data_IF_380390783695
#
_entry.id   IF_380390783695
#
_cell.length_a   1.000
_cell.length_b   1.000
_cell.length_c   1.000
_cell.angle_alpha   90.00
_cell.angle_beta   90.00
_cell.angle_gamma   90.00
#
_symmetry.space_group_name_H-M   'P 1'
#
loop_
_entity.id
_entity.type
_entity.pdbx_description
1 polymer ?
#
# COMPACT_ATOMS: atom_id res chain seq x y z
N UNK A 1 -51.72 9.83 -45.15
CA UNK A 1 -52.48 10.05 -43.76
C UNK A 1 -51.59 10.67 -42.96
N UNK A 2 -51.37 12.34 -42.73
CA UNK A 2 -51.89 12.46 -41.65
C UNK A 2 -50.70 11.98 -40.01
N UNK A 3 -49.75 13.17 -39.91
CA UNK A 3 -49.73 14.13 -39.04
C UNK A 3 -49.35 14.01 -37.76
N UNK A 4 -48.93 14.56 -36.34
CA UNK A 4 -48.81 15.63 -35.28
C UNK A 4 -47.68 14.96 -34.83
N UNK A 5 -46.13 16.03 -34.52
CA UNK A 5 -46.22 17.51 -33.66
C UNK A 5 -46.81 17.42 -32.46
N UNK A 6 -45.76 17.27 -31.67
CA UNK A 6 -45.57 18.47 -30.89
C UNK A 6 -44.17 18.93 -30.08
N UNK A 7 -43.87 20.40 -29.85
CA UNK A 7 -42.86 21.17 -29.66
C UNK A 7 -43.81 21.71 -28.57
N UNK A 8 -42.58 21.86 -27.36
CA UNK A 8 -42.90 23.00 -26.46
C UNK A 8 -41.97 23.52 -26.28
N UNK A 9 -41.34 24.83 -26.52
CA UNK A 9 -39.92 25.52 -26.17
C UNK A 9 -40.39 26.47 -24.61
N UNK A 10 -39.35 26.96 -24.05
CA UNK A 10 -39.66 28.03 -23.21
C UNK A 10 -39.13 27.55 -21.98
N UNK A 11 -38.31 28.74 -21.12
CA UNK A 11 -37.34 29.94 -21.64
C UNK A 11 -36.15 29.78 -20.76
N UNK A 12 -35.02 30.06 -21.52
CA UNK A 12 -34.06 31.87 -21.68
C UNK A 12 -34.20 32.13 -20.08
N UNK A 13 -33.19 32.29 -19.46
CA UNK A 13 -32.25 32.94 -18.29
C UNK A 13 -31.10 33.54 -18.47
N UNK A 14 -30.24 34.42 -19.54
CA UNK A 14 -29.20 35.16 -19.30
C UNK A 14 -28.90 36.45 -18.62
N UNK A 15 -28.28 36.31 -17.61
CA UNK A 15 -27.29 37.68 -17.07
C UNK A 15 -26.28 37.35 -17.48
N UNK A 16 -25.63 38.60 -18.38
CA UNK A 16 -24.60 38.92 -18.65
C UNK A 16 -24.07 39.89 -17.91
N UNK A 17 -22.88 40.04 -17.64
CA UNK A 17 -21.73 40.80 -17.12
C UNK A 17 -20.42 40.42 -17.62
N UNK A 18 -20.11 40.79 -18.43
CA UNK A 18 -18.61 41.39 -19.10
C UNK A 18 -18.10 42.43 -18.28
N UNK A 19 -16.83 42.32 -17.52
CA UNK A 19 -15.37 43.34 -17.34
C UNK A 19 -14.39 42.82 -17.60
N UNK A 20 -13.80 42.85 -18.50
CA UNK A 20 -11.87 42.72 -18.52
C UNK A 20 -11.70 44.07 -17.64
N UNK A 21 -10.30 44.09 -16.98
CA UNK A 21 -9.45 44.86 -17.09
C UNK A 21 -7.96 44.16 -16.52
N UNK A 22 -7.14 44.57 -16.86
CA UNK A 22 -5.77 44.13 -17.05
C UNK A 22 -4.87 44.55 -15.89
N UNK A 23 -4.00 44.16 -15.14
CA UNK A 23 -2.82 44.40 -14.85
C UNK A 23 -2.66 45.77 -13.66
N UNK A 24 -1.87 45.25 -12.85
CA UNK A 24 -0.53 45.80 -11.97
C UNK A 24 -0.22 45.16 -11.35
N UNK A 25 1.08 45.30 -10.65
CA UNK A 25 1.77 44.87 -9.96
C UNK A 25 2.15 45.22 -8.35
N UNK A 26 2.68 44.30 -7.54
CA UNK A 26 3.27 44.89 -6.61
C UNK A 26 2.87 44.44 -5.19
N UNK A 27 3.84 43.54 -4.46
CA UNK A 27 3.76 43.38 -2.91
C UNK A 27 3.42 41.96 -2.16
N UNK A 28 4.25 41.09 -1.83
CA UNK A 28 3.87 40.16 -0.90
C UNK A 28 5.42 40.26 -0.12
N UNK A 29 6.04 40.23 0.80
CA UNK A 29 7.16 40.67 1.34
C UNK A 29 8.15 39.47 1.71
N UNK A 30 9.14 39.50 1.30
CA UNK A 30 10.72 38.71 1.86
C UNK A 30 10.67 38.88 3.36
N UNK A 31 11.40 37.84 3.59
CA UNK A 31 11.70 37.25 5.14
C UNK A 31 12.76 37.98 5.29
N UNK A 32 13.36 38.64 7.00
CA UNK A 32 13.97 39.11 7.20
C UNK A 32 15.28 38.11 7.28
N UNK A 33 16.72 39.05 6.83
CA UNK A 33 18.19 38.37 7.20
C UNK A 33 18.74 38.23 8.26
N UNK A 34 19.73 37.37 8.07
CA UNK A 34 20.38 36.95 9.23
C UNK A 34 21.28 38.12 9.22
N UNK A 35 22.03 38.38 10.71
CA UNK A 35 23.17 39.00 10.56
C UNK A 35 24.47 38.32 10.60
N UNK A 36 25.22 39.09 9.89
CA UNK A 36 26.14 38.86 9.92
C UNK A 36 27.73 39.52 10.79
N UNK A 37 28.31 38.47 11.30
CA UNK A 37 29.59 38.98 11.97
C UNK A 37 30.48 39.79 10.93
N UNK A 38 30.90 40.76 11.52
CA UNK A 38 31.94 41.81 11.49
C UNK A 38 32.68 42.40 12.30
N UNK A 39 34.14 41.96 12.63
CA UNK A 39 35.64 42.49 12.86
C UNK A 39 35.50 43.79 13.21
N UNK A 40 35.71 44.42 14.32
CA UNK A 40 36.32 46.01 14.66
C UNK A 40 36.70 46.08 15.77
N UNK A 41 38.31 46.42 15.29
CA UNK A 41 39.54 46.49 16.36
C UNK A 41 39.80 48.08 17.08
N UNK A 42 39.71 47.74 18.16
CA UNK A 42 40.99 49.57 18.35
C UNK A 42 40.83 50.55 19.50
N UNK A 43 41.31 50.62 20.55
CA UNK A 43 41.00 51.55 21.52
C UNK A 43 41.44 51.85 22.96
N UNK A 44 42.62 52.24 23.28
CA UNK A 44 42.85 52.71 24.53
C UNK A 44 42.45 53.56 25.38
N UNK A 45 42.02 53.53 27.24
CA UNK A 45 42.81 54.72 27.70
C UNK A 45 41.44 54.71 28.79
N UNK A 46 41.63 54.37 30.16
CA UNK A 46 41.20 55.57 31.23
C UNK A 46 40.52 54.96 32.29
N UNK A 47 41.66 55.49 33.56
CA UNK A 47 41.14 54.84 35.17
C UNK A 47 40.00 55.68 35.42
N UNK A 48 39.35 55.14 36.48
CA UNK A 48 38.83 55.22 37.82
C UNK A 48 37.41 55.35 38.20
N UNK A 49 37.41 55.04 39.54
CA UNK A 49 35.83 54.56 40.18
C UNK A 49 35.12 53.38 40.78
N UNK A 50 35.69 53.70 42.36
CA UNK A 50 35.24 52.60 42.98
C UNK A 50 33.34 52.83 43.16
N UNK A 51 32.81 51.64 43.37
CA UNK A 51 31.21 51.88 43.90
C UNK A 51 30.42 50.74 43.27
N UNK A 52 30.26 50.00 44.79
CA UNK A 52 29.82 49.03 44.72
C UNK A 52 28.19 48.69 45.11
N UNK A 53 27.54 47.71 44.50
CA UNK A 53 25.91 47.17 44.16
C UNK A 53 25.62 46.23 44.32
N UNK A 54 25.61 45.43 45.34
CA UNK A 54 24.97 44.15 45.18
C UNK A 54 23.89 43.45 44.86
N UNK A 55 24.39 42.98 43.44
CA UNK A 55 23.65 42.09 42.62
C UNK A 55 23.54 40.66 42.79
N UNK A 56 22.26 40.50 43.99
CA UNK A 56 21.89 39.11 44.44
C UNK A 56 21.96 37.69 43.47
N UNK A 57 23.01 37.28 43.36
CA UNK A 57 22.66 35.87 42.32
C UNK A 57 21.76 35.00 42.66
N UNK A 58 20.82 35.10 42.44
CA UNK A 58 19.65 33.95 42.23
C UNK A 58 20.50 32.85 41.64
N UNK A 59 21.56 32.21 41.86
CA UNK A 59 22.10 30.90 41.15
C UNK A 59 20.86 30.17 40.59
N UNK A 60 20.41 30.52 39.13
CA UNK A 60 20.63 29.56 38.23
C UNK A 60 20.72 27.30 38.79
N UNK A 61 19.87 26.76 39.87
CA UNK A 61 20.43 25.79 39.93
C UNK A 61 19.90 24.50 38.46
N UNK A 62 21.38 24.39 38.31
CA UNK A 62 21.02 23.40 36.87
C UNK A 62 20.42 22.35 37.09
N UNK A 63 20.12 21.66 35.98
CA UNK A 63 19.67 19.74 35.77
C UNK A 63 21.10 19.28 35.41
N UNK A 64 21.10 18.42 36.42
CA UNK A 64 22.40 17.67 36.33
C UNK A 64 21.87 15.88 35.80
N UNK A 65 20.62 15.57 36.09
CA UNK A 65 20.31 14.23 35.58
C UNK A 65 18.52 14.32 35.60
N UNK A 66 18.38 13.36 34.05
CA UNK A 66 17.08 13.23 33.55
C UNK A 66 16.65 11.33 33.90
N UNK A 67 15.92 10.96 34.57
CA UNK A 67 15.73 9.52 34.64
C UNK A 67 14.52 9.04 34.33
N UNK A 68 14.52 8.37 33.52
CA UNK A 68 12.99 7.15 32.95
C UNK A 68 12.83 6.21 34.12
N UNK A 69 11.53 6.13 33.86
CA UNK A 69 10.82 4.83 34.80
C UNK A 69 11.19 3.24 34.12
N UNK A 70 11.09 3.78 32.53
CA UNK A 70 11.69 2.30 31.79
C UNK A 70 12.78 2.83 30.87
N UNK A 71 13.70 2.15 30.89
CA UNK A 71 14.55 2.01 29.69
C UNK A 71 14.33 1.33 28.10
N UNK A 72 13.62 -0.14 28.35
CA UNK A 72 13.12 -0.56 27.76
C UNK A 72 11.28 -0.30 27.43
N UNK A 73 10.52 -0.84 26.21
CA UNK A 73 9.32 -0.17 26.09
C UNK A 73 8.99 -1.88 25.09
N UNK A 74 7.86 -2.38 24.94
CA UNK A 74 7.06 -3.49 24.02
C UNK A 74 5.86 -3.33 24.11
N UNK A 75 5.59 -2.01 22.67
CA UNK A 75 4.36 -2.31 22.61
C UNK A 75 3.28 -3.39 21.51
N UNK A 76 2.65 -3.09 21.27
CA UNK A 76 1.44 -3.47 20.16
C UNK A 76 1.72 -2.64 19.09
N UNK A 77 1.33 -2.96 17.63
CA UNK A 77 0.63 -1.51 16.93
C UNK A 77 -0.66 -1.24 17.22
N UNK A 78 -0.59 -0.06 17.33
CA UNK A 78 -1.97 0.90 18.25
C UNK A 78 -1.29 0.66 19.24
N UNK A 79 -1.06 -0.25 20.65
CA UNK A 79 -0.53 -0.11 21.84
C UNK A 79 -0.50 1.77 22.22
N UNK A 80 -0.47 1.70 23.25
CA UNK A 80 0.58 3.09 24.09
C UNK A 80 0.82 2.79 25.44
N UNK A 81 1.70 3.78 26.04
CA UNK A 81 2.29 3.53 27.34
C UNK A 81 2.73 4.74 27.45
N UNK A 82 2.45 5.40 29.00
CA UNK A 82 3.46 6.48 29.53
C UNK A 82 4.71 6.51 29.53
N UNK A 83 5.49 7.29 29.52
CA UNK A 83 6.77 7.08 30.05
C UNK A 83 6.95 8.05 31.24
N UNK A 84 7.23 7.93 32.16
CA UNK A 84 7.31 8.99 33.21
C UNK A 84 9.30 9.70 33.40
N UNK A 85 9.59 10.67 32.69
CA UNK A 85 11.03 11.68 33.36
C UNK A 85 10.77 12.40 34.75
N UNK A 86 11.58 11.94 35.27
CA UNK A 86 12.17 12.43 37.04
C UNK A 86 13.48 13.39 36.63
N UNK A 87 13.32 14.73 36.70
CA UNK A 87 14.75 15.75 36.38
C UNK A 87 15.54 15.86 37.68
N UNK A 88 16.69 16.01 38.05
CA UNK A 88 17.17 16.22 39.25
C UNK A 88 18.26 17.09 39.21
N UNK A 89 18.69 17.96 40.16
CA UNK A 89 17.90 17.93 41.38
C UNK A 89 16.77 18.19 41.01
N UNK A 90 16.06 18.19 42.44
CA UNK A 90 14.63 18.32 42.37
C UNK A 90 13.99 20.01 42.63
N UNK A 91 15.59 20.79 42.71
CA UNK A 91 15.05 21.97 42.81
C UNK A 91 15.86 22.71 41.58
N UNK A 92 15.99 22.02 40.54
CA UNK A 92 16.34 22.50 39.22
C UNK A 92 15.56 23.37 38.90
N UNK A 93 15.82 24.57 38.07
CA UNK A 93 15.25 25.62 37.82
C UNK A 93 14.49 25.46 36.69
N UNK A 94 14.96 24.70 35.23
CA UNK A 94 14.24 23.79 34.30
C UNK A 94 13.85 22.75 34.26
N UNK A 95 12.71 22.71 34.60
CA UNK A 95 11.80 21.27 34.57
C UNK A 95 11.45 20.67 33.47
N UNK A 96 10.99 21.69 32.60
CA UNK A 96 10.40 21.07 31.28
C UNK A 96 11.49 19.91 30.40
N UNK A 97 10.31 18.67 30.19
CA UNK A 97 10.41 17.42 29.30
C UNK A 97 10.40 17.41 28.20
N UNK A 98 11.69 17.58 27.45
CA UNK A 98 11.23 17.74 25.94
C UNK A 98 11.26 16.36 25.28
N UNK A 99 10.58 15.98 24.30
CA UNK A 99 10.51 14.42 23.79
C UNK A 99 11.21 14.38 22.35
N UNK A 100 11.36 13.08 22.08
CA UNK A 100 11.27 12.89 20.61
C UNK A 100 11.66 11.48 20.58
N UNK A 101 11.44 11.36 19.30
CA UNK A 101 11.57 10.10 18.85
C UNK A 101 12.63 9.70 17.85
N UNK A 102 13.42 8.56 17.50
CA UNK A 102 14.47 8.29 16.51
C UNK A 102 13.37 8.14 14.88
N UNK A 103 12.05 7.38 15.05
CA UNK A 103 11.36 6.95 14.50
C UNK A 103 9.81 7.13 14.31
N UNK A 104 9.06 8.32 13.93
CA UNK A 104 7.87 8.61 14.15
C UNK A 104 6.89 7.55 13.31
N UNK A 105 7.37 6.84 12.37
CA UNK A 105 6.62 5.91 11.67
C UNK A 105 6.48 4.61 12.35
N UNK A 106 7.64 4.32 13.46
CA UNK A 106 7.41 3.26 14.30
C UNK A 106 7.03 3.67 15.31
N UNK A 107 7.33 4.68 16.29
CA UNK A 107 6.75 4.58 17.18
C UNK A 107 7.03 6.36 17.43
N UNK A 108 5.80 7.11 18.07
CA UNK A 108 5.23 8.58 18.69
C UNK A 108 5.15 8.54 19.79
N UNK A 109 5.93 9.48 20.53
CA UNK A 109 6.04 10.17 21.78
C UNK A 109 4.96 11.46 21.58
N UNK A 110 4.18 11.68 22.45
CA UNK A 110 3.68 13.03 22.82
C UNK A 110 4.51 13.77 24.09
N UNK A 111 3.71 15.14 23.79
CA UNK A 111 4.70 16.55 24.89
C UNK A 111 4.32 15.73 26.44
N UNK A 112 3.48 14.71 26.83
CA UNK A 112 3.25 14.26 28.34
C UNK A 112 4.27 13.11 28.53
N UNK A 113 4.85 12.60 27.38
CA UNK A 113 5.53 11.22 27.30
C UNK A 113 4.73 10.24 27.33
N UNK A 114 3.48 10.36 26.82
CA UNK A 114 2.83 8.94 25.86
C UNK A 114 3.27 8.50 24.33
N UNK A 115 4.03 7.55 24.94
CA UNK A 115 4.38 6.29 23.79
C UNK A 115 3.43 5.80 22.71
N UNK A 116 3.18 6.35 21.43
CA UNK A 116 1.89 5.55 20.80
C UNK A 116 2.92 4.59 19.92
N UNK A 117 2.74 3.31 19.47
CA UNK A 117 3.05 2.01 18.89
C UNK A 117 2.25 2.21 17.27
N UNK A 118 2.80 2.87 16.18
CA UNK A 118 2.21 3.58 14.78
C UNK A 118 2.78 2.15 13.71
N UNK A 119 3.81 1.25 13.67
CA UNK A 119 4.03 0.16 13.09
C UNK A 119 5.23 -0.81 13.57
N UNK A 120 5.11 -2.02 13.09
CA UNK A 120 6.25 -3.04 13.91
C UNK A 120 7.71 -2.41 13.68
N UNK A 121 8.25 -2.62 14.18
CA UNK A 121 10.01 -2.02 14.37
C UNK A 121 10.48 -1.73 15.63
N UNK A 122 11.75 -0.64 15.47
CA UNK A 122 12.34 -0.51 16.88
C UNK A 122 12.70 1.18 16.68
N UNK A 123 12.09 1.61 17.49
CA UNK A 123 12.72 3.23 17.93
C UNK A 123 13.29 3.40 19.38
N UNK A 124 13.74 4.69 19.28
CA UNK A 124 14.39 5.08 20.78
C UNK A 124 13.99 6.64 21.06
N UNK A 125 13.00 6.09 22.27
CA UNK A 125 12.38 7.54 22.53
C UNK A 125 13.41 8.70 23.92
N UNK A 126 13.78 9.69 23.24
CA UNK A 126 14.66 10.57 24.48
C UNK A 126 13.62 11.45 25.11
N UNK A 127 14.18 11.46 26.14
CA UNK A 127 13.49 12.75 27.26
C UNK A 127 14.73 13.49 27.26
N UNK A 128 14.53 14.70 27.42
CA UNK A 128 15.53 15.89 27.61
C UNK A 128 15.62 16.84 28.33
N UNK A 129 16.02 16.97 28.96
CA UNK A 129 15.64 18.63 30.36
C UNK A 129 17.08 19.51 30.84
N UNK A 130 16.98 20.77 30.03
CA UNK A 130 18.32 21.50 30.24
C UNK A 130 19.44 20.30 29.08
N UNK A 131 20.65 20.44 29.60
CA UNK A 131 21.66 19.98 29.20
C UNK A 131 21.65 18.09 29.43
N UNK A 132 20.46 17.85 30.18
CA UNK A 132 20.73 16.25 30.29
C UNK A 132 19.34 15.59 29.43
N UNK A 133 19.65 13.75 29.06
CA UNK A 133 19.10 13.27 28.40
C UNK A 133 18.64 11.83 29.06
N UNK A 134 17.69 11.50 29.24
CA UNK A 134 17.67 9.59 28.94
C UNK A 134 17.17 9.33 27.89
N UNK A 135 17.24 7.67 27.51
CA UNK A 135 16.46 7.45 26.67
C UNK A 135 16.02 5.94 27.10
N UNK A 136 14.93 5.26 26.34
CA UNK A 136 13.92 4.48 26.39
C UNK A 136 14.61 3.74 24.55
N UNK A 137 14.29 2.25 24.72
CA UNK A 137 14.71 1.67 23.43
C UNK A 137 13.16 1.35 23.37
N UNK A 138 12.42 0.84 22.55
CA UNK A 138 10.95 0.41 22.23
C UNK A 138 10.84 0.00 21.25
N UNK A 139 10.20 -1.29 21.45
CA UNK A 139 10.06 -2.36 20.33
C UNK A 139 8.71 -2.56 20.36
N UNK A 140 8.04 -1.63 18.93
CA UNK A 140 6.37 -2.56 18.13
C UNK A 140 6.50 -3.87 17.61
N UNK A 141 5.32 -4.64 18.26
CA UNK A 141 5.42 -6.22 17.38
C UNK A 141 4.02 -5.46 16.51
N UNK A 142 4.10 -6.36 15.73
CA UNK A 142 2.71 -6.61 14.89
C UNK A 142 1.76 -7.94 15.83
N UNK A 143 0.77 -7.05 15.99
CA UNK A 143 -0.76 -8.45 16.78
C UNK A 143 -0.50 -9.76 15.86
N UNK A 144 -0.15 -10.74 16.29
CA UNK A 144 -0.19 -11.97 15.81
C UNK A 144 -1.39 -13.05 16.40
N UNK A 145 -2.68 -12.38 15.79
CA UNK A 145 -3.45 -12.98 15.74
C UNK A 145 -3.50 -14.68 14.94
N UNK A 146 -3.69 -15.47 15.53
CA UNK A 146 -3.80 -16.59 15.08
C UNK A 146 -4.47 -16.67 13.84
N UNK A 147 -3.90 -17.12 12.57
CA UNK A 147 -4.81 -17.26 11.32
C UNK A 147 -5.51 -18.61 11.57
N UNK A 148 -6.58 -18.72 10.90
CA UNK A 148 -7.51 -19.76 10.71
C UNK A 148 -6.77 -20.45 9.63
N UNK A 149 -6.52 -21.56 9.63
CA UNK A 149 -5.78 -22.70 8.80
C UNK A 149 -6.29 -22.50 7.63
N UNK A 150 -5.18 -22.20 6.57
CA UNK A 150 -5.24 -22.33 5.36
C UNK A 150 -6.00 -23.53 4.00
N UNK A 151 -7.17 -23.57 4.16
CA UNK A 151 -7.67 -24.56 3.25
C UNK A 151 -8.00 -24.10 1.85
N UNK A 152 -7.68 -25.15 0.68
CA UNK A 152 -7.88 -24.61 -0.92
C UNK A 152 -8.05 -25.89 -1.66
N UNK A 153 -9.11 -25.39 -1.87
CA UNK A 153 -9.88 -26.89 -2.31
C UNK A 153 -10.04 -26.20 -4.31
N UNK A 154 -9.47 -27.05 -5.26
CA UNK A 154 -9.12 -27.54 -6.62
C UNK A 154 -10.26 -28.02 -7.20
N UNK A 155 -11.43 -27.38 -8.38
CA UNK A 155 -12.41 -28.22 -8.83
C UNK A 155 -12.15 -28.17 -10.45
N UNK A 156 -13.04 -28.75 -11.05
CA UNK A 156 -12.56 -29.09 -12.26
C UNK A 156 -11.26 -29.39 -13.25
N UNK A 157 -11.55 -29.58 -14.45
CA UNK A 157 -9.96 -29.82 -14.86
C UNK A 157 -10.30 -29.26 -16.44
N UNK A 158 -9.36 -28.21 -16.60
CA UNK A 158 -8.67 -27.56 -18.09
C UNK A 158 -7.85 -28.74 -19.03
N UNK A 159 -8.20 -29.45 -19.87
CA UNK A 159 -7.07 -29.84 -20.97
C UNK A 159 -6.23 -28.90 -21.58
N UNK A 160 -5.00 -28.98 -20.95
CA UNK A 160 -4.18 -28.49 -21.61
C UNK A 160 -3.04 -28.82 -23.04
N UNK A 161 -3.13 -30.33 -23.37
CA UNK A 161 -3.14 -30.66 -24.55
C UNK A 161 -4.15 -30.34 -25.52
N UNK A 162 -5.14 -30.39 -25.46
CA UNK A 162 -6.45 -30.04 -26.74
C UNK A 162 -7.21 -28.73 -25.84
N UNK A 163 -7.46 -27.95 -26.94
CA UNK A 163 -8.30 -26.69 -27.16
C UNK A 163 -9.59 -27.37 -26.66
N UNK A 164 -10.69 -27.35 -26.02
CA UNK A 164 -11.97 -27.27 -26.09
C UNK A 164 -12.46 -26.16 -25.44
N UNK A 165 -13.53 -25.24 -26.23
CA UNK A 165 -14.56 -24.48 -25.81
C UNK A 165 -15.57 -24.66 -24.92
N UNK A 166 -15.01 -23.48 -23.43
CA UNK A 166 -16.11 -23.58 -22.48
C UNK A 166 -15.58 -24.68 -21.39
N UNK A 167 -14.58 -24.73 -21.47
CA UNK A 167 -14.07 -26.29 -20.20
C UNK A 167 -13.72 -25.20 -19.44
N UNK A 168 -13.43 -25.26 -18.04
CA UNK A 168 -14.16 -24.23 -16.78
C UNK A 168 -12.74 -25.49 -15.21
N UNK A 169 -12.39 -24.51 -14.90
CA UNK A 169 -12.13 -25.14 -13.41
C UNK A 169 -12.04 -23.86 -12.41
N UNK A 170 -12.23 -24.22 -11.24
CA UNK A 170 -12.41 -23.27 -9.99
C UNK A 170 -11.18 -23.47 -8.68
N UNK A 171 -11.18 -22.65 -8.08
CA UNK A 171 -10.13 -22.99 -6.94
C UNK A 171 -11.19 -22.07 -5.55
N UNK A 172 -10.94 -22.46 -5.22
CA UNK A 172 -12.16 -21.98 -3.46
C UNK A 172 -10.99 -22.32 -2.45
N UNK A 173 -11.20 -20.87 -1.55
CA UNK A 173 -10.13 -20.68 -0.77
C UNK A 173 -10.52 -20.15 0.27
N UNK A 174 -10.11 -20.07 1.85
CA UNK A 174 -11.24 -20.05 2.77
C UNK A 174 -10.81 -17.85 3.08
N UNK A 175 -9.01 -18.09 2.80
CA UNK A 175 -8.15 -16.80 3.05
C UNK A 175 -7.30 -16.71 2.29
N UNK A 176 -6.35 -15.60 2.36
CA UNK A 176 -5.28 -15.45 1.31
C UNK A 176 -4.30 -15.86 2.13
N UNK A 177 -3.17 -16.36 1.53
CA UNK A 177 -1.74 -16.91 1.61
C UNK A 177 -1.24 -15.57 2.75
N UNK A 178 -0.72 -15.51 3.75
CA UNK A 178 -0.17 -14.72 4.58
C UNK A 178 1.41 -14.25 3.93
N UNK A 179 2.34 -15.65 3.89
CA UNK A 179 4.03 -16.08 3.99
C UNK A 179 3.96 -16.02 2.47
N UNK A 180 5.06 -16.16 1.73
CA UNK A 180 5.61 -16.43 0.92
C UNK A 180 5.57 -18.13 0.63
N UNK A 181 6.04 -18.82 2.24
CA UNK A 181 5.91 -20.26 2.20
C UNK A 181 4.23 -20.74 2.62
N UNK A 182 3.68 -19.96 2.79
CA UNK A 182 2.33 -20.32 2.41
C UNK A 182 1.84 -20.12 1.39
N UNK A 183 2.35 -19.48 0.50
CA UNK A 183 1.94 -19.21 -1.30
C UNK A 183 2.53 -20.56 -1.66
N UNK A 184 3.89 -20.90 -1.37
CA UNK A 184 4.44 -22.27 -2.13
C UNK A 184 4.39 -23.15 -1.63
N UNK A 185 3.31 -23.41 -0.83
CA UNK A 185 2.48 -24.53 -0.38
C UNK A 185 0.90 -24.71 -0.74
N UNK A 186 0.47 -23.61 -1.26
CA UNK A 186 -0.73 -23.65 -1.57
C UNK A 186 0.28 -23.69 -3.11
N UNK A 187 1.09 -23.39 -3.73
CA UNK A 187 1.65 -23.71 -5.04
C UNK A 187 1.66 -25.17 -5.45
N UNK A 188 2.04 -26.12 -4.27
CA UNK A 188 2.22 -26.90 -4.98
C UNK A 188 1.05 -28.02 -4.63
N UNK A 189 0.06 -27.41 -3.92
CA UNK A 189 -1.02 -27.84 -4.08
C UNK A 189 -2.17 -28.05 -5.13
N UNK A 190 -2.00 -26.73 -5.67
CA UNK A 190 -2.77 -26.01 -7.15
C UNK A 190 -2.07 -25.92 -8.56
N UNK A 191 -1.11 -25.51 -7.97
CA UNK A 191 -0.23 -24.95 -9.63
C UNK A 191 0.03 -25.95 -10.58
N UNK A 192 -0.12 -27.72 -10.30
CA UNK A 192 0.05 -28.29 -11.32
C UNK A 192 -0.87 -28.20 -12.22
N UNK A 193 -2.32 -27.26 -12.07
CA UNK A 193 -3.56 -27.10 -13.19
C UNK A 193 -3.95 -25.42 -13.72
N UNK A 194 -3.72 -25.26 -14.69
CA UNK A 194 -4.07 -24.02 -15.55
C UNK A 194 -4.91 -23.40 -14.84
N UNK A 195 -5.70 -23.14 -14.05
CA UNK A 195 -6.51 -22.68 -13.07
C UNK A 195 -6.08 -22.26 -11.74
N UNK A 196 -5.26 -23.48 -11.48
CA UNK A 196 -4.52 -22.94 -10.30
C UNK A 196 -3.59 -22.06 -10.24
N UNK A 197 -2.83 -22.22 -11.58
CA UNK A 197 -1.87 -20.90 -11.38
C UNK A 197 -2.64 -19.68 -11.92
N UNK A 198 -3.51 -19.40 -12.58
CA UNK A 198 -4.62 -17.91 -12.61
C UNK A 198 -4.88 -17.54 -11.06
N UNK A 199 -5.39 -18.73 -10.21
CA UNK A 199 -5.69 -18.37 -9.11
C UNK A 199 -4.56 -18.22 -8.02
N UNK A 200 -3.28 -18.88 -8.11
CA UNK A 200 -1.94 -17.97 -7.44
C UNK A 200 -1.89 -16.99 -8.08
N UNK A 201 -2.04 -16.43 -9.46
CA UNK A 201 -1.76 -14.87 -9.44
C UNK A 201 -2.80 -13.88 -9.05
N UNK A 202 -3.94 -14.13 -8.80
CA UNK A 202 -4.79 -13.38 -8.26
C UNK A 202 -4.22 -13.37 -6.68
N UNK A 203 -3.96 -14.57 -5.83
CA UNK A 203 -3.31 -14.40 -4.47
C UNK A 203 -1.96 -13.90 -4.53
N UNK A 204 -0.98 -13.74 -5.05
CA UNK A 204 0.20 -12.98 -5.81
C UNK A 204 0.10 -11.14 -5.73
N UNK A 205 -0.93 -11.22 -6.19
CA UNK A 205 -1.66 -9.95 -6.66
C UNK A 205 -2.29 -9.24 -5.44
N UNK A 206 -2.67 -9.84 -4.64
CA UNK A 206 -3.47 -9.79 -3.48
C UNK A 206 -2.36 -9.51 -2.29
N UNK A 207 -1.27 -10.34 -2.54
CA UNK A 207 0.08 -10.39 -1.10
C UNK A 207 0.88 -9.47 -1.46
N UNK A 208 0.86 -8.66 -3.17
CA UNK A 208 1.67 -7.75 -3.38
C UNK A 208 1.00 -6.12 -3.06
N UNK A 209 -0.37 -6.59 -2.46
CA UNK A 209 -0.99 -4.63 -1.99
C UNK A 209 -1.16 -4.51 -1.00
N UNK A 210 -0.68 -5.60 -0.29
CA UNK A 210 -0.37 -5.68 1.34
C UNK A 210 0.66 -5.90 1.92
N UNK A 211 1.95 -6.59 0.89
CA UNK A 211 3.03 -6.50 1.30
C UNK A 211 4.02 -6.67 0.00
N UNK A 212 4.51 -5.56 -0.44
CA UNK A 212 5.03 -4.90 -1.59
C UNK A 212 6.51 -6.30 -2.00
N UNK A 213 7.01 -6.53 -0.40
CA UNK A 213 8.15 -7.96 -0.86
C UNK A 213 7.41 -8.95 -0.68
N UNK A 214 6.72 -9.19 -0.08
CA UNK A 214 6.09 -10.87 -0.22
C UNK A 214 5.59 -10.85 -1.44
N UNK A 215 4.87 -10.12 -1.61
CA UNK A 215 4.02 -10.21 -3.20
C UNK A 215 5.03 -10.13 -4.30
N UNK A 216 5.93 -9.30 -4.37
CA UNK A 216 6.89 -9.75 -5.62
C UNK A 216 7.86 -11.15 -5.68
N UNK A 217 7.92 -11.80 -4.50
CA UNK A 217 8.47 -12.81 -4.29
C UNK A 217 7.13 -13.85 -4.80
N UNK A 218 6.06 -13.63 -4.45
CA UNK A 218 5.06 -14.55 -5.02
C UNK A 218 4.90 -14.42 -6.27
N UNK A 219 4.94 -13.20 -6.56
CA UNK A 219 4.42 -12.92 -8.24
C UNK A 219 6.13 -13.65 -9.36
N UNK A 220 6.63 -13.34 -8.82
CA UNK A 220 8.15 -14.31 -9.13
C UNK A 220 8.26 -15.64 -9.48
N UNK A 221 7.48 -16.34 -8.62
CA UNK A 221 6.99 -17.69 -8.53
C UNK A 221 5.98 -18.43 -9.22
N UNK A 222 5.47 -17.39 -9.57
CA UNK A 222 4.49 -17.69 -10.50
C UNK A 222 4.25 -17.11 -11.76
N UNK A 223 5.69 -16.12 -12.38
CA UNK A 223 5.22 -15.61 -13.53
C UNK A 223 6.05 -15.86 -14.55
N UNK A 224 6.27 -15.87 -15.89
CA UNK A 224 7.68 -16.00 -16.53
C UNK A 224 8.51 -14.13 -16.36
N UNK A 225 9.63 -14.48 -16.49
CA UNK A 225 10.51 -13.31 -15.84
C UNK A 225 10.13 -12.12 -17.00
N UNK A 226 9.72 -12.13 -17.99
CA UNK A 226 9.49 -10.95 -18.93
C UNK A 226 8.09 -10.59 -18.18
N UNK A 227 7.19 -11.32 -17.58
CA UNK A 227 5.53 -11.01 -17.11
C UNK A 227 5.67 -10.42 -15.69
N UNK A 228 7.06 -10.66 -14.93
CA UNK A 228 7.06 -9.90 -13.44
C UNK A 228 7.19 -8.60 -13.69
N UNK A 229 7.55 -7.58 -14.76
CA UNK A 229 7.48 -6.48 -14.61
C UNK A 229 6.62 -5.68 -14.75
N UNK A 230 5.72 -6.36 -16.42
CA UNK A 230 4.81 -5.87 -16.47
C UNK A 230 3.62 -6.00 -15.44
N UNK A 231 3.57 -7.30 -14.24
CA UNK A 231 2.63 -7.03 -13.47
C UNK A 231 2.73 -5.78 -12.32
N UNK A 232 4.59 -5.80 -11.86
CA UNK A 232 4.61 -5.07 -10.94
C UNK A 232 4.46 -3.30 -11.12
N UNK A 233 4.91 -3.09 -12.56
CA UNK A 233 4.54 -1.40 -12.87
C UNK A 233 3.06 -1.58 -12.88
N UNK A 234 2.16 -2.35 -12.98
CA UNK A 234 0.62 -2.01 -13.20
C UNK A 234 0.15 -2.17 -11.72
N UNK A 235 0.56 -3.06 -10.56
CA UNK A 235 -0.22 -2.99 -9.30
C UNK A 235 0.43 -1.67 -8.94
N UNK A 236 2.04 -1.03 -9.07
CA UNK A 236 2.47 0.06 -8.92
C UNK A 236 1.40 1.34 -9.02
N UNK A 237 1.20 1.26 -10.30
CA UNK A 237 -0.12 2.19 -10.57
C UNK A 237 -1.64 1.87 -10.07
N UNK A 238 -2.29 1.07 -9.32
CA UNK A 238 -3.44 0.58 -9.18
C UNK A 238 -3.33 0.93 -7.53
N UNK A 239 -2.00 1.04 -6.85
CA UNK A 239 -2.03 0.63 -5.43
C UNK A 239 -1.10 1.57 -4.90
N UNK A 240 -0.22 2.59 -5.67
CA UNK A 240 0.86 3.68 -5.65
C UNK A 240 0.12 4.84 -5.76
N UNK A 241 -1.01 5.39 -6.41
CA UNK A 241 -1.58 6.62 -6.82
C UNK A 241 -2.41 7.19 -5.71
N UNK A 242 -2.19 8.55 -5.54
CA UNK A 242 -3.15 9.31 -4.62
C UNK A 242 -4.70 8.43 -4.64
N UNK A 243 -5.38 8.91 -3.85
CA UNK A 243 -6.39 8.47 -2.79
C UNK A 243 -7.56 8.35 -3.56
N UNK A 244 -7.49 9.55 -4.23
CA UNK A 244 -8.08 9.25 -5.93
C UNK A 244 -8.58 8.45 -6.78
N UNK A 245 -7.75 7.74 -6.88
CA UNK A 245 -7.29 6.62 -8.01
C UNK A 245 -6.89 4.85 -7.62
N UNK A 246 -6.31 4.96 -5.92
CA UNK A 246 -6.68 4.05 -5.38
C UNK A 246 -7.74 2.84 -5.44
N UNK A 247 -7.23 1.81 -6.36
CA UNK A 247 -8.24 1.00 -6.62
C UNK A 247 -8.24 -0.74 -5.57
N UNK A 248 -8.19 -0.32 -4.57
CA UNK A 248 -7.96 -1.67 -3.29
C UNK A 248 -8.81 -2.73 -3.80
N UNK A 249 -10.00 -2.05 -4.36
CA UNK A 249 -10.91 -3.38 -4.64
C UNK A 249 -10.49 -3.98 -6.24
N UNK A 250 -9.31 -3.57 -6.89
CA UNK A 250 -9.46 -4.54 -7.98
C UNK A 250 -9.06 -5.85 -7.98
N UNK A 251 -8.33 -6.40 -7.16
CA UNK A 251 -8.20 -8.12 -7.15
C UNK A 251 -9.02 -8.50 -6.73
N UNK A 252 -10.65 -7.32 -5.80
CA UNK A 252 -11.30 -8.67 -5.42
C UNK A 252 -12.42 -8.81 -6.75
N UNK A 253 -12.18 -7.57 -7.68
CA UNK A 253 -12.90 -8.09 -8.65
C UNK A 253 -12.53 -9.46 -9.41
N UNK A 254 -12.01 -10.16 -9.15
CA UNK A 254 -11.71 -11.06 -9.68
C UNK A 254 -12.13 -12.80 -8.69
N UNK A 255 -13.11 -12.06 -7.81
CA UNK A 255 -13.73 -12.99 -6.73
C UNK A 255 -15.22 -13.34 -7.21
N UNK A 256 -15.55 -14.50 -7.26
CA UNK A 256 -17.13 -14.79 -7.16
C UNK A 256 -17.60 -14.09 -5.83
N UNK A 257 -18.84 -13.40 -7.09
CA UNK A 257 -20.06 -12.71 -5.87
C UNK A 257 -19.39 -11.28 -5.58
N UNK A 258 -18.04 -10.91 -6.03
CA UNK A 258 -17.75 -9.39 -6.21
C UNK A 258 -17.67 -8.81 -7.50
N UNK A 259 -19.01 -8.00 -7.27
CA UNK A 259 -19.39 -6.91 -8.18
C UNK A 259 -19.73 -5.15 -7.86
N UNK A 260 -19.65 -4.32 -8.84
CA UNK A 260 -19.60 -3.34 -8.30
C UNK A 260 -20.73 -2.06 -7.44
N UNK A 261 -22.28 -2.94 -7.33
CA UNK A 261 -23.43 -2.84 -6.80
C UNK A 261 -23.11 -3.21 -5.19
N UNK A 262 -22.29 -4.02 -4.87
CA UNK A 262 -21.71 -4.49 -3.75
C UNK A 262 -20.23 -3.96 -3.04
N UNK A 263 -20.15 -2.93 -3.65
CA UNK A 263 -18.50 -2.69 -3.08
C UNK A 263 -17.60 -3.75 -3.81
N UNK A 264 -17.72 -4.80 -4.55
CA UNK A 264 -16.94 -5.23 -4.88
C UNK A 264 -16.52 -6.78 -3.68
N UNK A 265 -17.59 -6.55 -2.64
CA UNK A 265 -17.04 -7.55 -1.64
C UNK A 265 -17.30 -8.98 -1.72
N UNK A 266 -16.84 -10.22 -1.86
CA UNK A 266 -16.61 -11.39 -2.46
C UNK A 266 -18.08 -12.00 -1.44
N UNK A 267 -17.99 -13.28 -1.70
CA UNK A 267 -18.79 -14.19 -1.50
C UNK A 267 -17.88 -15.07 -0.80
N UNK A 268 -18.03 -15.46 0.99
CA UNK A 268 -16.47 -16.31 1.14
C UNK A 268 -17.71 -17.79 1.74
N UNK A 269 -16.51 -19.09 1.44
CA UNK A 269 -15.25 -18.82 1.11
C UNK A 269 -14.81 -18.34 -0.42
N UNK A 270 -13.40 -17.46 -0.69
CA UNK A 270 -13.41 -16.65 -1.50
C UNK A 270 -12.99 -17.96 -3.10
N UNK A 271 -13.58 -17.74 -4.40
CA UNK A 271 -13.59 -18.53 -5.52
C UNK A 271 -13.36 -17.84 -6.54
N UNK A 272 -11.97 -18.44 -7.36
CA UNK A 272 -11.73 -17.97 -8.66
C UNK A 272 -12.35 -18.47 -9.62
N UNK A 273 -13.03 -18.54 -10.26
CA UNK A 273 -13.53 -19.17 -11.61
C UNK A 273 -13.06 -18.99 -12.40
N UNK A 274 -12.40 -20.00 -13.41
CA UNK A 274 -11.40 -19.59 -14.66
C UNK A 274 -11.90 -20.69 -15.82
N UNK A 275 -11.94 -20.21 -17.18
CA UNK A 275 -12.38 -20.69 -18.01
C UNK A 275 -11.37 -20.66 -19.34
N UNK A 276 -11.37 -21.70 -19.78
CA UNK A 276 -10.89 -21.54 -21.07
C UNK A 276 -11.29 -20.14 -22.05
N UNK A 277 -10.66 -19.23 -23.14
CA UNK A 277 -11.06 -18.31 -23.84
C UNK A 277 -11.92 -18.85 -25.25
N UNK A 278 -12.96 -18.64 -25.05
CA UNK A 278 -13.67 -19.51 -26.43
C UNK A 278 -13.36 -19.26 -27.19
N UNK A 279 -12.51 -17.52 -27.58
CA UNK A 279 -12.10 -16.95 -28.86
C UNK A 279 -11.15 -17.17 -29.41
N UNK A 280 -10.29 -17.51 -28.26
CA UNK A 280 -8.90 -18.09 -28.58
C UNK A 280 -8.52 -19.71 -28.50
N UNK A 281 -7.64 -20.06 -29.41
CA UNK A 281 -7.52 -21.61 -29.19
C UNK A 281 -5.75 -21.31 -28.56
N UNK A 282 -5.38 -22.65 -28.28
CA UNK A 282 -4.01 -22.40 -27.46
C UNK A 282 -3.23 -22.72 -28.51
N UNK A 283 -1.94 -21.76 -28.44
CA UNK A 283 -0.62 -21.44 -29.82
C UNK A 283 0.36 -22.73 -28.89
N UNK A 284 1.09 -22.94 -30.07
CA UNK A 284 2.49 -23.54 -29.41
C UNK A 284 3.87 -21.94 -29.16
N UNK A 285 4.63 -22.65 -28.27
CA UNK A 285 5.61 -21.77 -27.97
C UNK A 285 7.44 -22.08 -28.16
N UNK A 286 7.77 -22.07 -29.13
CA UNK A 286 9.09 -22.62 -29.27
C UNK A 286 10.22 -22.20 -28.06
N UNK A 287 9.63 -20.88 -27.89
CA UNK A 287 10.78 -20.08 -26.53
C UNK A 287 10.47 -20.57 -25.25
N UNK A 288 9.35 -21.17 -24.50
CA UNK A 288 9.00 -21.81 -23.52
C UNK A 288 9.06 -23.20 -23.81
N UNK A 289 9.46 -23.87 -25.01
CA UNK A 289 8.88 -25.08 -25.16
C UNK A 289 8.03 -25.82 -24.56
N UNK A 290 6.83 -24.96 -25.03
CA UNK A 290 5.24 -25.24 -24.13
C UNK A 290 4.31 -24.53 -25.35
N UNK A 291 3.10 -24.97 -24.63
CA UNK A 291 1.86 -24.31 -25.19
C UNK A 291 1.02 -23.08 -24.35
N UNK A 292 0.77 -21.78 -24.57
CA UNK A 292 0.31 -20.84 -24.39
C UNK A 292 -1.22 -21.21 -24.57
N UNK A 293 -1.85 -21.62 -23.03
CA UNK A 293 -2.88 -21.89 -23.03
C UNK A 293 -3.64 -20.59 -22.82
N UNK A 294 -4.81 -19.66 -23.36
CA UNK A 294 -5.48 -18.69 -22.69
C UNK A 294 -6.90 -18.83 -22.32
N UNK A 295 -7.02 -18.61 -21.43
CA UNK A 295 -8.03 -18.29 -20.29
C UNK A 295 -8.12 -17.19 -20.05
N UNK A 296 -9.49 -17.05 -19.10
CA UNK A 296 -10.14 -16.27 -18.50
C UNK A 296 -10.34 -16.25 -17.67
N UNK A 297 -10.97 -15.31 -15.97
CA UNK A 297 -11.84 -15.31 -15.32
C UNK A 297 -13.02 -14.61 -15.50
N UNK A 298 -14.24 -15.64 -14.69
CA UNK A 298 -15.08 -15.35 -14.51
C UNK A 298 -15.14 -14.20 -13.72
N UNK A 299 -16.00 -12.94 -14.18
CA UNK A 299 -16.12 -11.79 -13.41
C UNK A 299 -17.29 -10.69 -13.62
N UNK A 300 -18.36 -10.29 -12.58
CA UNK A 300 -18.82 -9.22 -12.92
C UNK A 300 -18.75 -8.05 -12.44
N UNK A 301 -17.29 -8.24 -12.41
CA UNK A 301 -16.63 -6.51 -12.25
C UNK A 301 -16.11 -5.99 -13.35
N UNK A 302 -16.06 -6.46 -14.79
CA UNK A 302 -15.69 -6.01 -16.01
C UNK A 302 -16.55 -4.73 -16.48
N UNK A 303 -15.91 -4.13 -16.66
CA UNK A 303 -16.46 -2.55 -17.44
C UNK A 303 -15.99 -3.21 -19.13
N UNK A 304 -17.45 -2.85 -19.92
CA UNK A 304 -17.24 -3.82 -21.24
C UNK A 304 -16.88 -2.51 -22.33
N UNK A 305 -16.36 -1.54 -21.57
CA UNK A 305 -16.05 -0.10 -22.61
C UNK A 305 -15.53 -0.66 -24.08
N UNK A 306 -16.07 -0.65 -25.26
CA UNK A 306 -15.12 -0.49 -26.54
C UNK A 306 -14.16 -1.12 -26.73
N UNK A 307 -14.27 -2.13 -26.40
CA UNK A 307 -12.75 -3.12 -26.89
C UNK A 307 -13.00 -4.61 -26.98
N UNK A 308 -14.51 -4.68 -26.88
CA UNK A 308 -15.49 -6.30 -26.92
C UNK A 308 -15.69 -6.27 -28.37
N UNK A 309 -15.42 -6.10 -28.97
CA UNK A 309 -15.47 -6.00 -30.85
C UNK A 309 -14.46 -6.58 -31.63
N UNK A 310 -12.90 -6.58 -31.19
CA UNK A 310 -12.33 -7.39 -31.77
C UNK A 310 -10.72 -7.99 -31.49
N UNK A 311 -11.25 -9.15 -30.88
CA UNK A 311 -10.88 -10.29 -29.84
C UNK A 311 -9.20 -10.05 -29.18
N UNK A 312 -8.74 -8.92 -28.81
CA UNK A 312 -7.28 -8.51 -29.07
C UNK A 312 -7.34 -7.99 -27.32
N UNK A 313 -6.60 -8.65 -26.40
CA UNK A 313 -4.94 -7.90 -25.28
C UNK A 313 -5.82 -8.13 -23.92
N UNK A 314 -6.52 -8.46 -23.42
CA UNK A 314 -7.14 -9.11 -22.49
C UNK A 314 -7.45 -10.20 -21.68
N UNK A 315 -6.91 -11.45 -22.33
CA UNK A 315 -6.46 -12.85 -21.84
C UNK A 315 -5.46 -13.08 -20.98
N UNK A 316 -5.46 -14.40 -20.29
CA UNK A 316 -4.77 -14.71 -19.24
C UNK A 316 -3.90 -15.48 -20.14
N UNK A 317 -2.72 -15.50 -19.67
CA UNK A 317 -1.53 -16.58 -20.53
C UNK A 317 -1.18 -17.68 -19.85
N UNK A 318 -1.42 -18.48 -19.58
CA UNK A 318 -0.62 -19.54 -19.05
C UNK A 318 0.13 -21.15 -19.91
N UNK A 319 1.02 -20.83 -18.85
CA UNK A 319 1.78 -22.31 -19.39
C UNK A 319 2.71 -23.17 -18.83
N UNK A 320 3.46 -24.45 -18.82
CA UNK A 320 3.70 -25.34 -18.31
C UNK A 320 5.28 -24.98 -18.80
N UNK A 321 6.37 -23.91 -18.59
CA UNK A 321 7.45 -23.64 -19.38
C UNK A 321 8.08 -24.94 -18.70
N UNK A 322 9.22 -25.78 -19.63
CA UNK A 322 10.86 -26.14 -19.52
C UNK A 322 11.97 -25.34 -19.72
N UNK A 323 11.75 -23.99 -20.28
CA UNK A 323 12.89 -22.99 -20.11
C UNK A 323 13.70 -22.74 -19.16
N UNK A 324 15.14 -23.22 -19.05
CA UNK A 324 15.76 -23.21 -17.80
C UNK A 324 15.55 -21.78 -17.23
N UNK A 325 15.72 -21.39 -16.07
CA UNK A 325 15.80 -20.09 -15.34
C UNK A 325 14.73 -19.29 -15.58
N UNK A 326 13.43 -20.01 -15.90
CA UNK A 326 11.84 -19.66 -15.78
C UNK A 326 11.43 -20.46 -14.76
N UNK A 327 10.35 -19.42 -14.18
CA UNK A 327 9.68 -20.05 -12.71
C UNK A 327 8.76 -21.44 -13.13
N UNK A 328 8.36 -22.61 -12.89
CA UNK A 328 7.85 -23.82 -13.26
C UNK A 328 8.35 -24.97 -13.19
N UNK A 329 9.63 -25.37 -12.62
CA UNK A 329 10.37 -26.86 -12.04
C UNK A 329 10.28 -27.79 -13.15
N UNK A 330 10.99 -26.86 -14.17
CA UNK A 330 10.99 -27.78 -15.44
C UNK A 330 9.74 -28.31 -16.54
N UNK A 331 8.69 -27.45 -15.66
CA UNK A 331 7.29 -28.04 -16.41
C UNK A 331 6.43 -28.96 -15.05
N UNK A 332 6.68 -28.70 -13.95
CA UNK A 332 6.17 -28.80 -12.99
C UNK A 332 4.47 -28.46 -12.83
N UNK A 333 5.40 -27.13 -12.30
CA UNK A 333 4.10 -26.02 -12.91
C UNK A 333 3.40 -25.41 -13.22
N UNK A 334 2.10 -24.93 -13.77
CA UNK A 334 1.51 -23.57 -14.44
C UNK A 334 2.17 -22.46 -14.39
N UNK A 335 2.45 -21.71 -14.92
CA UNK A 335 2.72 -20.14 -14.75
C UNK A 335 2.19 -19.42 -15.19
N UNK A 336 2.23 -18.18 -15.17
CA UNK A 336 1.61 -16.80 -16.14
C UNK A 336 2.50 -16.21 -16.62
N UNK A 337 2.40 -16.11 -17.84
CA UNK A 337 3.40 -15.20 -18.93
C UNK A 337 2.73 -13.88 -19.03
N UNK A 338 1.43 -14.30 -19.18
CA UNK A 338 0.61 -12.35 -19.48
C UNK A 338 -0.62 -12.42 -18.58
N UNK A 339 -1.35 -11.23 -17.82
CA UNK A 339 -2.06 -11.27 -16.52
C UNK A 339 -2.52 -9.26 -17.34
N UNK A 340 -2.53 -8.91 -18.34
CA UNK A 340 -2.69 -7.84 -18.94
C UNK A 340 -4.35 -7.85 -18.52
N UNK A 341 -5.35 -8.83 -18.96
CA UNK A 341 -6.64 -9.56 -18.34
C UNK A 341 -6.99 -8.77 -16.48
N UNK A 342 -6.23 -9.02 -16.01
CA UNK A 342 -6.31 -8.97 -14.71
C UNK A 342 -6.06 -7.52 -13.86
N UNK A 343 -5.82 -6.10 -15.27
CA UNK A 343 -6.35 -5.12 -14.31
C UNK A 343 -6.64 -3.92 -15.23
N UNK A 344 -7.11 -4.14 -16.63
CA UNK A 344 -6.93 -3.69 -17.85
C UNK A 344 -8.43 -2.87 -17.31
N UNK A 345 -9.32 -3.51 -16.93
CA UNK A 345 -11.13 -3.12 -16.81
C UNK A 345 -11.72 -3.66 -16.07
N UNK A 346 -11.88 -3.17 -15.08
CA UNK A 346 -12.57 -2.88 -13.37
C UNK A 346 -13.33 -1.89 -13.30
N UNK A 347 -14.49 -2.02 -13.53
CA UNK A 347 -15.71 -1.21 -13.09
C UNK A 347 -15.44 -0.10 -12.00
N UNK A 348 -15.56 0.93 -11.59
CA UNK A 348 -15.78 2.09 -10.70
C UNK A 348 -16.30 1.58 -9.72
N UNK A 349 -16.40 1.28 -8.44
CA UNK A 349 -17.37 1.19 -7.67
C UNK A 349 -18.46 2.60 -7.11
N UNK A 350 -19.39 2.55 -6.74
CA UNK A 350 -20.17 3.65 -6.17
C UNK A 350 -19.80 4.12 -5.08
N UNK A 351 -20.06 5.45 -4.82
CA UNK A 351 -19.47 6.05 -3.24
C UNK A 351 -20.53 5.65 -2.11
N UNK A 352 -21.93 5.11 -2.47
CA UNK A 352 -22.92 4.38 -1.84
C UNK A 352 -22.60 2.65 -0.97
N UNK A 353 -20.94 2.62 -2.27
CA UNK A 353 -20.97 1.05 -1.83
C UNK A 353 -19.53 1.08 -1.06
N UNK A 354 -19.35 0.61 -0.06
CA UNK A 354 -18.06 0.74 1.02
C UNK A 354 -17.07 -0.89 0.41
N UNK A 355 -15.89 -0.73 -0.01
CA UNK A 355 -15.08 -1.98 -0.25
C UNK A 355 -14.91 -2.57 1.23
N UNK A 356 -14.89 -3.72 2.15
CA UNK A 356 -14.88 -3.77 2.90
C UNK A 356 -13.96 -4.66 3.20
N UNK A 357 -12.71 -4.86 2.36
CA UNK A 357 -11.37 -5.40 2.59
C UNK A 357 -11.31 -6.48 1.67
N UNK A 358 -10.42 -7.63 1.46
CA UNK A 358 -9.93 -8.94 1.63
C UNK A 358 -9.30 -9.01 2.93
N UNK A 359 -9.41 -10.41 3.51
CA UNK A 359 -8.90 -10.61 4.72
C UNK A 359 -7.51 -10.75 4.59
#
# INVERSE_FOLDING_TARGET
>A
MKKIFWMTRIAVLAIVSVLCCTACDKDEPTPPPTPGGGSGSGGSGGSGGSGGSGGSGGGTVAVTAVKLDKTTLELQVNGHETLTATVEPANASVKIVSWSSSNEGVAKVSTSGEVTGVAAGTATITAKAGGASATCAVTVKKEEKPLVALDVKITGKIDHTNYTKGQSGTVEFNRFPATVDEFKAVREKIGGEPHGAVALQVMAMEMYRRDRSIGLECIKLNNTLSNVNAVVSRLKELFGGDINYNRPYQIAAYLKGAEPGNGYNPTKPYTVEVIVDPAKAYQPSEIFQSKFLFLRIKTKGRDNGSSGQNGTSDGLYVLKTKKPGEPGEKGKFFIVNNSAGMHSQVKPISFDHEFKGLD
#
